data_IF_055565651564
#
_entry.id   IF_055565651564
#
_cell.length_a   1.000
_cell.length_b   1.000
_cell.length_c   1.000
_cell.angle_alpha   90.00
_cell.angle_beta   90.00
_cell.angle_gamma   90.00
#
_symmetry.space_group_name_H-M   'P 1'
#
loop_
_entity.id
_entity.type
_entity.pdbx_description
1 polymer ?
#
# COMPACT_ATOMS: atom_id res chain seq x y z
N UNK A 1 -15.52 6.33 -19.59
CA UNK A 1 -16.78 5.86 -18.36
C UNK A 1 -16.28 4.92 -17.16
N UNK A 2 -15.93 3.79 -17.24
CA UNK A 2 -16.04 3.19 -16.36
C UNK A 2 -14.71 3.28 -16.18
N UNK A 3 -13.61 2.90 -16.36
CA UNK A 3 -12.37 3.43 -16.18
C UNK A 3 -11.73 4.66 -15.61
N UNK A 4 -12.53 5.99 -16.05
CA UNK A 4 -12.15 7.45 -15.68
C UNK A 4 -13.09 7.39 -13.96
N UNK A 5 -14.15 6.55 -14.18
CA UNK A 5 -15.18 6.58 -12.74
C UNK A 5 -13.94 5.46 -12.15
N UNK A 6 -12.93 4.62 -12.05
CA UNK A 6 -11.82 3.75 -11.21
C UNK A 6 -11.05 4.80 -10.72
N UNK A 7 -10.34 5.50 -11.86
CA UNK A 7 -9.44 6.43 -11.69
C UNK A 7 -9.83 8.16 -10.91
N UNK A 8 -11.16 8.39 -11.02
CA UNK A 8 -11.69 9.30 -9.70
C UNK A 8 -11.41 8.37 -8.76
N UNK A 9 -12.34 7.01 -8.75
CA UNK A 9 -12.39 6.60 -7.45
C UNK A 9 -10.57 6.33 -6.16
N UNK A 10 -9.96 6.20 -7.19
CA UNK A 10 -8.39 5.68 -6.83
C UNK A 10 -8.20 7.37 -6.50
N UNK A 11 -8.27 8.31 -7.04
CA UNK A 11 -7.65 9.55 -6.99
C UNK A 11 -8.44 10.07 -5.89
N UNK A 12 -9.42 10.05 -5.11
CA UNK A 12 -10.26 10.59 -4.16
C UNK A 12 -9.62 9.76 -2.77
N UNK A 13 -9.33 8.63 -3.26
CA UNK A 13 -9.25 7.56 -2.27
C UNK A 13 -7.44 7.84 -1.80
N UNK A 14 -6.86 7.61 -2.56
CA UNK A 14 -5.50 8.50 -2.08
C UNK A 14 -5.26 9.73 -1.72
N UNK A 15 -6.04 10.53 -1.84
CA UNK A 15 -6.13 12.08 -1.49
C UNK A 15 -6.29 11.92 -0.24
N UNK A 16 -7.11 10.96 0.49
CA UNK A 16 -8.05 11.00 1.73
C UNK A 16 -6.86 10.25 2.43
N UNK A 17 -6.12 9.12 2.08
CA UNK A 17 -5.51 8.42 2.81
C UNK A 17 -3.92 9.22 2.98
N UNK A 18 -3.56 10.20 1.68
CA UNK A 18 -2.46 10.95 2.17
C UNK A 18 -2.63 12.58 3.54
N UNK A 19 -4.36 12.43 3.68
CA UNK A 19 -4.56 12.83 4.61
C UNK A 19 -4.59 12.78 6.19
N UNK A 20 -4.94 11.59 5.68
CA UNK A 20 -4.48 10.48 7.40
C UNK A 20 -2.99 10.18 7.54
N UNK A 21 -2.28 10.23 7.05
CA UNK A 21 -0.86 9.82 7.10
C UNK A 21 -0.25 11.38 7.43
N UNK A 22 -0.70 12.26 6.74
CA UNK A 22 -0.20 13.90 7.29
C UNK A 22 -0.52 14.60 8.05
N UNK A 23 -1.59 14.03 9.01
CA UNK A 23 -1.98 14.01 10.17
C UNK A 23 -2.04 13.73 11.60
N UNK A 24 -1.22 12.67 10.67
CA UNK A 24 -0.61 11.03 11.50
C UNK A 24 0.98 11.67 11.82
N UNK A 25 1.53 12.71 11.23
CA UNK A 25 2.90 12.66 10.95
C UNK A 25 3.58 12.25 10.48
N UNK A 26 3.08 10.83 9.51
CA UNK A 26 3.60 9.93 8.72
C UNK A 26 4.01 10.10 7.57
N UNK A 27 3.41 11.22 6.88
CA UNK A 27 3.58 12.02 5.63
C UNK A 27 3.89 13.71 5.75
N UNK A 28 4.00 14.11 4.78
CA UNK A 28 3.77 15.73 4.69
C UNK A 28 3.37 16.40 3.54
N UNK A 29 2.21 15.86 3.62
CA UNK A 29 1.31 16.18 2.53
C UNK A 29 1.91 15.70 1.03
N UNK A 30 2.27 14.93 0.74
CA UNK A 30 3.31 14.53 -0.10
C UNK A 30 3.23 13.17 -0.47
N UNK A 31 2.67 12.36 -1.46
CA UNK A 31 3.08 11.29 -1.72
C UNK A 31 4.58 11.01 -2.29
N UNK A 32 5.77 10.21 -1.79
CA UNK A 32 6.82 9.81 -2.17
C UNK A 32 6.35 9.13 -2.92
N UNK A 33 7.05 8.94 -4.36
CA UNK A 33 6.62 7.85 -5.45
C UNK A 33 8.05 7.37 -5.92
N UNK A 34 8.01 6.43 -7.02
CA UNK A 34 9.42 5.78 -7.44
C UNK A 34 8.57 5.23 -8.75
N UNK A 35 8.84 4.99 -10.23
CA UNK A 35 8.52 4.56 -11.01
C UNK A 35 8.66 2.75 -10.89
N UNK A 36 9.89 2.65 -10.34
CA UNK A 36 10.68 1.36 -10.03
C UNK A 36 9.27 0.63 -9.28
N UNK A 37 8.63 1.50 -7.99
CA UNK A 37 8.22 0.34 -6.86
C UNK A 37 6.56 0.68 -7.57
N UNK A 38 6.06 1.52 -8.15
CA UNK A 38 4.88 1.80 -8.60
C UNK A 38 4.52 0.85 -9.59
N UNK A 39 5.42 0.40 -10.52
CA UNK A 39 5.37 -0.24 -11.64
C UNK A 39 5.11 -2.13 -11.41
N UNK A 40 6.58 -2.45 -10.16
CA UNK A 40 6.10 -3.39 -9.36
C UNK A 40 5.53 -3.86 -8.54
N UNK A 41 4.09 -3.04 -8.76
CA UNK A 41 2.59 -3.23 -8.36
C UNK A 41 2.31 -4.55 -9.41
N UNK A 42 2.47 -4.22 -10.29
CA UNK A 42 1.40 -5.06 -11.19
C UNK A 42 2.44 -6.44 -11.02
N UNK A 43 3.45 -6.61 -11.05
CA UNK A 43 4.32 -8.02 -11.03
C UNK A 43 3.60 -8.87 -9.18
N UNK A 44 3.23 -8.13 -8.50
CA UNK A 44 2.40 -8.72 -7.25
C UNK A 44 1.32 -8.81 -7.07
N UNK A 45 0.50 -7.49 -8.01
CA UNK A 45 -0.86 -7.80 -7.59
C UNK A 45 -1.52 -8.75 -8.16
N UNK A 46 -1.18 -9.44 -8.70
CA UNK A 46 -1.99 -10.93 -9.52
C UNK A 46 -1.92 -11.93 -8.38
N UNK A 47 -0.85 -12.01 -7.52
CA UNK A 47 -0.78 -12.96 -6.32
C UNK A 47 -1.47 -11.99 -5.41
N UNK A 48 -1.29 -11.33 -4.19
CA UNK A 48 -1.87 -10.46 -3.67
C UNK A 48 -3.30 -10.29 -3.97
N UNK A 49 -4.38 -10.30 -4.94
CA UNK A 49 -5.54 -10.06 -5.26
C UNK A 49 -6.30 -11.24 -4.98
N UNK A 50 -4.98 -12.09 -5.18
CA UNK A 50 -5.73 -13.69 -5.65
C UNK A 50 -5.97 -14.10 -4.05
N UNK A 51 -5.16 -14.10 -2.96
CA UNK A 51 -5.05 -13.85 -1.17
C UNK A 51 -5.70 -13.22 -1.01
N UNK A 52 -6.08 -12.02 -1.19
CA UNK A 52 -6.96 -10.80 -0.70
C UNK A 52 -8.35 -11.13 -0.86
N UNK A 53 -8.85 -11.42 -2.38
CA UNK A 53 -10.69 -11.55 -2.44
C UNK A 53 -10.74 -12.95 -1.75
N UNK A 54 -10.15 -14.01 -1.07
CA UNK A 54 -10.33 -15.00 -0.76
C UNK A 54 -10.70 -14.42 1.02
N UNK A 55 -9.81 -13.62 1.36
CA UNK A 55 -9.91 -12.89 2.75
C UNK A 55 -11.27 -12.10 3.43
N UNK A 56 -10.87 -10.68 2.15
CA UNK A 56 -11.80 -9.50 1.89
C UNK A 56 -12.93 -9.76 2.45
N UNK A 57 -13.91 -11.30 2.65
CA UNK A 57 -15.37 -11.70 2.77
C UNK A 57 -15.33 -11.33 4.58
N UNK A 58 -14.56 -11.44 5.05
CA UNK A 58 -14.25 -12.16 6.53
C UNK A 58 -13.02 -11.20 7.36
N UNK A 59 -12.18 -10.42 6.29
CA UNK A 59 -11.67 -9.80 7.29
C UNK A 59 -11.39 -8.30 6.03
N UNK A 60 -12.11 -7.36 5.92
CA UNK A 60 -12.22 -6.57 4.58
C UNK A 60 -10.56 -5.40 4.94
N UNK A 61 -10.82 -5.25 6.52
CA UNK A 61 -9.89 -4.43 6.54
C UNK A 61 -8.83 -4.44 6.61
N UNK A 62 -8.27 -5.49 7.37
CA UNK A 62 -6.98 -6.43 7.30
C UNK A 62 -6.59 -6.82 5.58
N UNK A 63 -7.42 -6.77 5.16
CA UNK A 63 -6.99 -7.38 3.33
C UNK A 63 -6.66 -5.96 2.76
N UNK A 64 -6.80 -5.08 3.11
CA UNK A 64 -6.54 -3.78 2.59
C UNK A 64 -5.30 -3.50 3.86
N UNK A 65 -5.16 -3.25 4.67
CA UNK A 65 -3.82 -2.83 5.61
C UNK A 65 -2.88 -3.87 5.11
N UNK A 66 -2.87 -5.09 4.91
CA UNK A 66 -1.61 -5.36 4.27
C UNK A 66 -1.04 -5.31 2.75
N UNK A 67 -1.89 -4.74 2.20
CA UNK A 67 -1.19 -4.25 0.89
C UNK A 67 -0.54 -2.92 1.06
N UNK A 68 -0.60 -2.16 2.26
CA UNK A 68 0.29 -1.18 2.35
C UNK A 68 1.82 -1.80 3.39
N UNK A 69 1.76 -2.49 3.80
CA UNK A 69 3.05 -3.16 4.32
C UNK A 69 3.63 -3.90 3.03
N UNK A 70 2.71 -4.40 1.51
CA UNK A 70 3.33 -4.91 0.92
C UNK A 70 4.16 -3.41 0.20
N UNK A 71 3.87 -2.28 0.55
CA UNK A 71 4.22 -1.10 -0.04
C UNK A 71 5.49 -1.13 0.63
N UNK A 72 5.40 -0.98 1.79
CA UNK A 72 6.75 -1.08 2.50
C UNK A 72 7.72 -1.95 1.95
N UNK A 73 7.57 -3.21 2.23
CA UNK A 73 8.39 -4.36 1.96
C UNK A 73 9.24 -3.62 0.45
N UNK A 74 8.68 -3.12 -0.18
CA UNK A 74 8.96 -2.77 -1.61
C UNK A 74 9.94 -1.76 -1.78
N UNK A 75 9.29 -0.79 -1.04
CA UNK A 75 10.32 0.30 -0.93
C UNK A 75 11.47 0.41 -0.09
N UNK A 76 11.72 -0.32 0.92
CA UNK A 76 12.38 -1.27 1.96
C UNK A 76 13.51 -2.00 0.78
N UNK A 77 12.95 -3.00 -0.12
CA UNK A 77 13.50 -3.41 -1.28
C UNK A 77 14.43 -2.89 -1.74
N UNK A 78 13.74 -1.81 -2.44
CA UNK A 78 13.91 -0.70 -3.50
C UNK A 78 15.51 -0.02 -2.90
N UNK A 79 15.36 0.57 -2.16
CA UNK A 79 16.42 1.54 -1.56
C UNK A 79 18.02 0.52 -1.18
N UNK A 80 17.75 -1.23 -0.86
CA UNK A 80 18.74 -1.87 -0.21
C UNK A 80 19.47 -2.52 -1.50
N UNK A 81 18.43 -3.12 -2.89
CA UNK A 81 19.24 -3.31 -3.74
C UNK A 81 18.20 -3.94 -4.82
N UNK A 82 17.75 -2.48 -5.59
CA UNK A 82 16.81 -2.90 -6.75
C UNK A 82 16.55 -3.99 -7.75
N UNK A 83 18.30 -4.46 -8.47
CA UNK A 83 18.33 -5.46 -8.86
C UNK A 83 17.95 -6.92 -8.49
N UNK A 84 18.38 -6.84 -7.42
CA UNK A 84 17.82 -8.16 -6.95
C UNK A 84 16.20 -8.56 -6.64
N UNK A 85 16.05 -7.61 -5.72
CA UNK A 85 14.08 -7.22 -5.45
C UNK A 85 13.51 -7.12 -6.62
N UNK A 86 13.83 -6.43 -7.69
CA UNK A 86 13.07 -6.70 -9.13
C UNK A 86 12.57 -7.83 -9.25
N UNK A 87 13.30 -8.50 -9.08
CA UNK A 87 13.05 -10.20 -9.82
C UNK A 87 12.81 -10.61 -8.21
N UNK A 88 12.06 -10.61 -7.17
CA UNK A 88 10.99 -11.35 -6.06
C UNK A 88 9.74 -11.51 -6.74
N UNK A 89 9.61 -12.60 -5.99
CA UNK A 89 8.47 -13.29 -6.61
C UNK A 89 7.25 -12.41 -5.10
N UNK A 90 6.39 -12.51 -5.33
CA UNK A 90 5.06 -11.74 -4.55
C UNK A 90 5.30 -12.80 -2.76
N UNK A 91 5.15 -14.29 -3.12
CA UNK A 91 5.86 -15.01 -2.36
C UNK A 91 6.72 -14.75 -1.51
N UNK A 92 7.68 -13.85 -1.80
CA UNK A 92 8.74 -13.52 -1.15
C UNK A 92 8.61 -11.98 0.32
N UNK A 93 7.20 -11.69 -0.45
CA UNK A 93 6.29 -11.09 1.01
C UNK A 93 5.73 -11.63 1.94
N UNK A 94 5.39 -12.56 1.18
CA UNK A 94 4.18 -13.30 2.62
C UNK A 94 4.58 -14.14 3.36
N UNK A 95 5.90 -14.16 4.06
CA UNK A 95 6.65 -15.06 5.36
C UNK A 95 6.15 -16.35 5.32
N UNK A 96 6.97 -16.82 6.03
CA UNK A 96 7.50 -18.66 5.71
C UNK A 96 5.80 -19.31 5.82
N UNK A 97 4.86 -18.85 6.65
CA UNK A 97 3.73 -19.84 6.80
C UNK A 97 2.69 -19.01 5.13
N UNK A 98 1.52 -18.35 5.88
CA UNK A 98 0.49 -17.51 4.98
C UNK A 98 0.72 -16.12 5.28
N UNK A 99 -0.81 -15.62 4.71
CA UNK A 99 -1.11 -14.45 4.22
C UNK A 99 -1.17 -14.08 5.31
N UNK A 100 -1.56 -14.36 6.34
CA UNK A 100 -1.72 -14.09 7.69
C UNK A 100 -0.77 -13.66 8.66
N UNK A 101 0.41 -13.57 8.28
CA UNK A 101 1.63 -13.75 8.15
C UNK A 101 2.61 -12.09 7.68
N UNK A 102 2.18 -11.67 6.67
CA UNK A 102 2.47 -10.48 6.10
C UNK A 102 3.37 -9.72 6.63
N UNK A 103 2.41 -9.11 7.65
CA UNK A 103 2.87 -7.70 8.27
C UNK A 103 4.06 -8.19 9.35
N UNK A 104 4.00 -9.06 10.20
CA UNK A 104 5.00 -9.47 10.96
C UNK A 104 6.34 -9.98 10.39
N UNK A 105 6.02 -10.38 8.84
CA UNK A 105 7.82 -10.70 8.04
C UNK A 105 8.28 -9.43 7.75
N UNK A 106 7.22 -8.28 6.74
CA UNK A 106 7.28 -7.54 6.54
C UNK A 106 8.17 -6.26 7.57
N UNK A 107 7.51 -6.24 8.53
CA UNK A 107 8.11 -5.16 9.49
C UNK A 107 9.52 -5.80 10.32
N UNK A 108 9.33 -7.33 10.76
CA UNK A 108 10.50 -8.17 11.65
C UNK A 108 11.38 -7.89 10.81
N UNK A 109 11.11 -9.13 9.52
CA UNK A 109 12.50 -9.87 8.96
C UNK A 109 12.91 -9.04 7.69
N UNK A 110 11.86 -7.90 7.21
CA UNK A 110 12.20 -6.79 5.68
C UNK A 110 12.86 -5.89 6.42
N UNK A 111 11.96 -4.99 7.34
CA UNK A 111 12.29 -3.78 7.69
C UNK A 111 13.41 -3.78 8.98
N UNK A 112 13.45 -4.96 9.45
CA UNK A 112 14.46 -5.12 11.00
C UNK A 112 13.65 -4.31 11.69
N UNK A 113 12.61 -4.32 11.90
CA UNK A 113 11.79 -3.64 13.18
C UNK A 113 11.47 -4.70 14.56
N UNK A 114 11.49 -3.81 15.87
CA UNK A 114 10.77 -4.16 16.44
C UNK A 114 9.47 -4.44 16.34
N UNK A 115 8.70 -6.27 16.19
CA UNK A 115 7.33 -6.02 15.98
C UNK A 115 6.70 -5.52 17.05
N UNK A 116 7.40 -5.63 18.29
CA UNK A 116 6.52 -4.95 19.57
C UNK A 116 6.81 -3.56 19.93
N UNK A 117 7.35 -2.43 19.01
CA UNK A 117 7.94 -1.84 18.93
C UNK A 117 6.85 -0.43 18.71
N UNK A 118 7.62 0.75 19.26
CA UNK A 118 6.62 1.57 18.81
C UNK A 118 6.67 2.08 17.45
N UNK A 119 7.42 1.91 16.85
CA UNK A 119 7.33 2.25 15.23
C UNK A 119 6.37 1.09 14.11
N UNK A 120 6.52 -0.10 14.94
CA UNK A 120 5.66 -0.81 14.09
C UNK A 120 4.14 -0.73 14.71
N UNK A 121 4.12 -0.92 15.67
CA UNK A 121 2.72 -0.07 16.53
C UNK A 121 2.03 1.24 15.91
N UNK A 122 3.00 2.21 15.54
CA UNK A 122 2.80 3.03 14.75
C UNK A 122 2.10 3.18 13.45
N UNK A 123 2.58 1.98 12.78
CA UNK A 123 2.47 1.82 11.22
C UNK A 123 1.45 0.87 11.08
N UNK A 124 0.86 -0.23 12.33
CA UNK A 124 -0.13 -0.81 12.63
C UNK A 124 -1.13 0.26 12.85
N UNK A 125 -1.12 1.34 13.35
CA UNK A 125 -2.40 2.51 13.91
C UNK A 125 -2.83 2.66 12.21
N UNK A 126 -1.79 3.73 11.95
CA UNK A 126 -2.35 4.14 10.51
C UNK A 126 -2.43 3.44 9.39
N UNK A 127 -2.32 1.99 9.64
CA UNK A 127 -2.77 0.96 8.17
C UNK A 127 -4.21 0.81 8.53
N UNK A 128 -4.49 0.19 9.58
CA UNK A 128 -5.86 0.33 10.22
C UNK A 128 -7.13 1.69 9.97
N UNK A 129 -6.51 2.39 10.51
CA UNK A 129 -6.87 3.94 9.98
C UNK A 129 -7.45 3.61 8.32
N UNK A 130 -6.26 3.79 7.85
CA UNK A 130 -6.07 4.52 6.07
C UNK A 130 -7.23 2.84 5.70
N UNK A 131 -7.03 1.86 5.59
CA UNK A 131 -7.99 0.23 5.71
C UNK A 131 -9.81 0.91 5.67
N UNK A 132 -9.51 0.99 6.72
CA UNK A 132 -10.92 1.89 7.61
C UNK A 132 -11.94 2.52 6.68
N UNK A 133 -10.73 3.76 6.58
CA UNK A 133 -11.44 4.42 5.55
C UNK A 133 -11.42 4.22 4.29
N UNK A 134 -10.76 3.42 3.49
CA UNK A 134 -10.81 2.42 2.66
C UNK A 134 -12.05 1.85 2.67
N UNK A 135 -12.49 1.01 3.51
CA UNK A 135 -13.55 0.70 3.78
C UNK A 135 -14.98 1.41 3.22
N UNK A 136 -14.97 2.27 3.98
CA UNK A 136 -15.83 2.94 4.26
C UNK A 136 -16.48 4.02 2.96
N UNK A 137 -15.65 4.23 1.93
CA UNK A 137 -15.34 5.00 1.20
C UNK A 137 -15.82 3.57 -0.28
N UNK A 138 -15.52 2.63 -0.09
CA UNK A 138 -15.75 1.27 -1.07
C UNK A 138 -17.44 1.07 -0.81
N UNK A 139 -18.05 1.24 0.45
CA UNK A 139 -19.04 0.76 0.64
C UNK A 139 -20.32 1.87 0.32
N UNK A 140 -19.83 3.21 0.10
CA UNK A 140 -19.94 4.25 -0.32
C UNK A 140 -20.58 4.55 -2.13
N UNK A 141 -19.22 3.49 -2.37
CA UNK A 141 -19.91 3.28 -3.98
C UNK A 141 -21.15 2.68 -4.48
N UNK A 142 -22.01 1.78 -3.46
CA UNK A 142 -22.90 1.04 -3.33
C UNK A 142 -23.10 0.26 -4.67
N UNK A 143 -22.07 -0.30 -4.99
CA UNK A 143 -22.05 -1.45 -5.96
C UNK A 143 -22.03 -2.75 -6.05
N UNK A 144 -22.68 -3.84 -6.41
CA UNK A 144 -23.18 -4.83 -6.45
C UNK A 144 -22.01 -5.78 -5.56
N UNK A 145 -22.09 -6.71 -4.45
CA UNK A 145 -21.26 -6.90 -3.89
C UNK A 145 -20.89 -8.83 -4.69
N UNK A 146 -19.61 -8.72 -5.37
CA UNK A 146 -18.92 -9.84 -5.89
C UNK A 146 -19.13 -9.56 -7.30
N UNK A 147 -19.23 -8.55 -7.54
CA UNK A 147 -19.84 -7.90 -9.13
C UNK A 147 -17.84 -8.01 -9.70
N UNK A 148 -17.65 -7.78 -10.82
CA UNK A 148 -16.74 -7.66 -11.39
C UNK A 148 -15.88 -5.79 -11.09
N UNK A 149 -17.33 -4.95 -11.24
CA UNK A 149 -17.09 -3.60 -10.44
C UNK A 149 -16.19 -3.57 -9.33
N UNK A 150 -17.09 -4.54 -8.67
CA UNK A 150 -16.64 -4.68 -7.09
C UNK A 150 -15.25 -4.88 -6.54
N UNK A 151 -15.02 -5.96 -7.29
CA UNK A 151 -14.00 -6.17 -7.82
C UNK A 151 -12.05 -5.35 -7.83
N UNK A 152 -12.87 -4.83 -9.16
CA UNK A 152 -11.93 -3.84 -9.96
C UNK A 152 -11.60 -2.43 -8.56
N UNK A 153 -12.98 -1.87 -7.83
CA UNK A 153 -13.37 -1.24 -7.24
C UNK A 153 -11.83 -1.69 -5.98
N UNK A 154 -12.19 -2.63 -5.34
CA UNK A 154 -11.50 -3.32 -4.54
C UNK A 154 -10.06 -3.41 -4.88
N UNK A 155 -9.23 -4.40 -6.51
CA UNK A 155 -8.05 -3.84 -6.85
C UNK A 155 -7.48 -2.84 -6.51
N UNK A 156 -8.08 -1.19 -6.81
CA UNK A 156 -8.03 0.10 -7.22
C UNK A 156 -7.63 0.12 -5.48
N UNK A 157 -8.71 0.06 -4.33
CA UNK A 157 -7.98 0.09 -3.01
C UNK A 157 -7.10 -0.27 -2.67
N UNK A 158 -6.67 -1.45 -2.59
CA UNK A 158 -5.32 -1.88 -2.62
C UNK A 158 -3.98 -1.29 -3.20
N UNK A 159 -4.25 -1.52 -4.38
CA UNK A 159 -3.28 -0.18 -5.04
C UNK A 159 -2.80 1.17 -4.56
N UNK A 160 -4.49 1.91 -3.93
CA UNK A 160 -3.83 2.60 -3.07
C UNK A 160 -3.19 2.80 -2.19
N UNK A 161 -3.51 1.72 -1.36
CA UNK A 161 -3.31 1.11 0.02
C UNK A 161 -1.52 1.01 -0.23
N UNK A 162 -1.32 -0.19 -1.13
CA UNK A 162 0.30 -0.14 -1.56
C UNK A 162 1.26 1.25 -1.83
N UNK A 163 0.53 2.15 -2.20
CA UNK A 163 1.52 3.59 -2.27
C UNK A 163 1.65 4.02 -1.26
N UNK A 164 0.29 4.29 -0.51
CA UNK A 164 0.49 5.10 0.99
C UNK A 164 1.81 4.13 1.48
N UNK A 165 1.75 2.78 1.73
CA UNK A 165 2.90 2.49 2.68
C UNK A 165 4.24 2.46 1.75
N UNK A 166 4.53 2.04 0.53
CA UNK A 166 5.83 2.56 0.26
C UNK A 166 6.08 4.25 0.25
N UNK A 167 5.31 5.03 0.25
CA UNK A 167 5.65 6.27 0.35
C UNK A 167 5.75 6.60 2.00
N UNK A 168 5.53 5.75 2.94
CA UNK A 168 5.65 5.95 4.08
C UNK A 168 7.17 5.75 4.82
N UNK A 169 7.60 4.41 3.56
CA UNK A 169 8.99 3.54 3.62
C UNK A 169 9.76 4.70 3.24
N UNK A 170 9.44 5.28 1.91
CA UNK A 170 10.57 6.32 1.41
C UNK A 170 10.64 7.43 2.51
N UNK A 171 9.46 7.96 3.01
CA UNK A 171 9.87 9.18 3.81
C UNK A 171 10.73 8.35 5.35
N UNK A 172 10.50 7.06 5.66
CA UNK A 172 11.53 6.71 6.72
C UNK A 172 12.97 5.99 6.51
N UNK A 173 12.93 5.76 5.28
CA UNK A 173 14.26 5.96 5.06
C UNK A 173 14.88 7.07 4.24
N UNK A 174 14.41 8.12 4.48
CA UNK A 174 14.81 10.15 4.60
C UNK A 174 14.80 10.89 3.23
N UNK A 175 13.78 9.34 2.34
CA UNK A 175 13.66 10.46 1.00
C UNK A 175 12.64 11.61 0.88
N UNK A 176 13.21 12.75 0.36
CA UNK A 176 12.46 13.87 -0.08
C UNK A 176 11.72 14.50 -1.18
N UNK A 177 10.71 14.89 -1.35
CA UNK A 177 10.64 15.33 -3.01
C UNK A 177 11.47 16.59 -2.96
N UNK A 178 12.20 16.74 -3.57
CA UNK A 178 13.07 18.34 -3.89
C UNK A 178 12.11 18.25 -5.93
N UNK A 179 11.48 19.80 -5.07
CA UNK A 179 11.57 20.61 -6.31
C UNK A 179 12.64 21.03 -7.49
N UNK A 180 13.07 20.05 -8.50
CA UNK A 180 13.85 20.31 -9.46
C UNK A 180 13.41 21.64 -10.10
N UNK A 181 14.10 22.63 -9.61
CA UNK A 181 13.91 24.01 -10.89
C UNK A 181 14.18 23.67 -12.09
N UNK A 182 12.98 23.81 -12.92
CA UNK A 182 13.47 23.53 -14.64
C UNK A 182 14.51 24.87 -15.20
N UNK A 183 15.51 25.10 -14.89
CA UNK A 183 16.58 25.96 -15.60
C UNK A 183 16.26 26.26 -16.94
N UNK A 184 15.28 26.83 -17.24
CA UNK A 184 15.44 26.82 -19.02
C UNK A 184 16.66 27.33 -19.39
N UNK A 185 17.26 26.36 -20.72
CA UNK A 185 18.55 26.70 -20.68
C UNK A 185 17.58 27.22 -22.43
#
# INVERSE_FOLDING_TARGET
MEQDYLDSFENNLQERLLGIATECGMLEGTLLSSSDIDDFWFSVAPGYLADAVTQVQNYPTVSLAWAAYLGLGVACGWDLDWNTFSKADYQYFLGPNSFDDMDDHIVGDILGLAIDGNEAAGLEKIFRSCAQLSIDLIRHEQVEPQSPMAFHIFARACRAMYRIGASIELKRLGYRLERVGMQEC
#
